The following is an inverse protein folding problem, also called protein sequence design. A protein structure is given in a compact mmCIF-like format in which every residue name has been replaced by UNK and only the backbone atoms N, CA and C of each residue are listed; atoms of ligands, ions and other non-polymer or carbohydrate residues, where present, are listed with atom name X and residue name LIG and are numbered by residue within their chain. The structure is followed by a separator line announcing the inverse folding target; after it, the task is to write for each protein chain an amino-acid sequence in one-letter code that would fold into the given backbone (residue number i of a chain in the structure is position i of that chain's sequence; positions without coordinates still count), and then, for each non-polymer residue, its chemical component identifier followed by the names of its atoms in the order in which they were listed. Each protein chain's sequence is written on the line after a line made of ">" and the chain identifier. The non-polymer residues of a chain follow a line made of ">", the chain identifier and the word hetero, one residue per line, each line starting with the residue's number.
data_IF_507478902692
#
_entry.id   IF_507478902692
#
_cell.length_a   1.000
_cell.length_b   1.000
_cell.length_c   1.000
_cell.angle_alpha   90.00
_cell.angle_beta   90.00
_cell.angle_gamma   90.00
#
_symmetry.space_group_name_H-M   'P 1'
#
loop_
_entity.id
_entity.type
_entity.pdbx_description
1 polymer ?
#
# COMPACT_ATOMS: atom_id res chain seq x y z
N UNK A 1 6.09 4.56 6.08
CA UNK A 1 7.64 5.31 7.17
C UNK A 1 7.34 4.34 8.05
N UNK A 2 8.70 3.13 8.27
CA UNK A 2 9.39 2.66 9.03
C UNK A 2 9.80 3.34 10.27
N UNK A 3 9.36 4.27 10.59
CA UNK A 3 10.13 5.04 11.84
C UNK A 3 9.50 4.46 12.97
N UNK A 4 10.34 4.11 13.87
CA UNK A 4 10.10 3.37 15.51
C UNK A 4 9.43 2.06 15.34
N UNK A 5 9.65 1.30 14.16
CA UNK A 5 9.42 0.00 13.59
C UNK A 5 10.48 -1.26 14.75
N UNK A 6 9.88 -1.79 15.58
CA UNK A 6 10.64 -2.52 15.82
C UNK A 6 10.83 -3.88 15.18
N UNK A 7 12.01 -4.47 14.76
CA UNK A 7 12.08 -5.67 13.72
C UNK A 7 13.49 -6.27 14.42
N UNK A 8 13.08 -7.76 13.57
CA UNK A 8 14.10 -8.97 13.88
C UNK A 8 14.55 -9.76 13.24
N UNK A 9 16.23 -9.60 12.86
CA UNK A 9 17.02 -10.11 12.02
C UNK A 9 16.75 -11.49 11.39
N UNK A 10 16.21 -11.74 9.86
CA UNK A 10 16.05 -13.30 9.29
C UNK A 10 17.14 -14.06 9.15
N UNK A 11 17.72 -12.95 8.68
CA UNK A 11 19.51 -13.45 8.42
C UNK A 11 20.36 -12.48 8.67
N UNK A 12 21.82 -13.05 8.42
CA UNK A 12 22.88 -12.18 8.78
C UNK A 12 22.59 -10.71 7.50
N UNK A 13 23.01 -9.60 7.64
CA UNK A 13 22.60 -8.26 7.10
C UNK A 13 23.92 -7.46 6.88
N UNK A 14 24.19 -6.76 6.10
CA UNK A 14 25.35 -6.32 6.10
C UNK A 14 24.80 -4.68 6.38
N UNK A 15 25.29 -4.08 7.14
CA UNK A 15 24.83 -3.09 7.65
C UNK A 15 26.40 -2.24 8.01
N UNK A 16 26.30 -0.70 7.72
CA UNK A 16 27.46 0.52 8.00
C UNK A 16 26.93 0.63 9.45
N UNK A 17 28.04 0.75 10.42
CA UNK A 17 28.00 1.60 11.74
C UNK A 17 27.82 3.03 11.29
N UNK A 18 26.93 3.91 12.53
CA UNK A 18 26.89 5.30 12.69
C UNK A 18 27.75 5.28 13.78
N UNK A 19 28.62 6.45 13.92
CA UNK A 19 29.52 7.28 12.51
C UNK A 19 30.70 6.61 11.92
N UNK A 20 31.00 5.45 12.50
CA UNK A 20 32.43 4.89 12.19
C UNK A 20 32.45 4.37 10.97
N UNK A 21 31.52 4.23 10.09
CA UNK A 21 31.32 3.92 8.47
C UNK A 21 31.82 2.80 7.90
N UNK A 22 31.64 2.17 9.23
CA UNK A 22 32.11 0.33 9.10
C UNK A 22 31.71 -0.49 9.20
N UNK A 23 31.77 -1.18 7.69
CA UNK A 23 31.09 -2.41 7.29
C UNK A 23 30.90 -3.27 8.04
N UNK A 24 29.37 -3.30 9.09
CA UNK A 24 29.69 -4.43 9.97
C UNK A 24 29.03 -5.44 9.49
N UNK A 25 28.44 -7.26 10.01
CA UNK A 25 27.31 -7.91 9.79
C UNK A 25 27.19 -7.84 11.14
N UNK A 26 25.49 -7.87 10.91
CA UNK A 26 24.54 -8.28 11.56
C UNK A 26 24.18 -9.64 11.91
N UNK A 27 24.34 -10.60 13.03
CA UNK A 27 23.94 -11.60 12.63
C UNK A 27 22.28 -11.51 12.81
N UNK A 28 21.65 -12.82 12.37
CA UNK A 28 20.56 -13.23 12.71
C UNK A 28 19.99 -13.60 13.61
N UNK A 29 18.90 -12.94 13.56
CA UNK A 29 18.32 -12.96 15.25
C UNK A 29 18.17 -11.70 16.33
N UNK A 30 19.28 -10.92 15.50
CA UNK A 30 19.55 -9.66 15.57
C UNK A 30 17.82 -8.78 16.13
N UNK A 31 17.65 -8.47 17.45
CA UNK A 31 16.27 -7.20 17.56
C UNK A 31 16.91 -5.69 17.45
N UNK A 32 16.15 -5.00 17.10
CA UNK A 32 16.38 -3.65 17.00
C UNK A 32 15.12 -2.90 16.41
N UNK A 33 15.54 -1.66 16.49
CA UNK A 33 14.52 -0.22 15.83
C UNK A 33 15.16 0.60 14.87
N UNK A 34 13.82 0.70 13.54
CA UNK A 34 14.37 1.70 13.11
C UNK A 34 14.43 2.84 13.62
N UNK A 35 15.28 3.78 13.65
CA UNK A 35 15.25 5.12 13.65
C UNK A 35 14.34 6.28 13.02
N UNK A 36 15.54 5.39 11.53
CA UNK A 36 14.63 6.65 10.62
C UNK A 36 14.89 5.81 9.37
N UNK A 37 14.46 6.63 8.28
CA UNK A 37 14.29 5.85 6.58
C UNK A 37 14.54 6.77 5.74
N UNK A 38 16.03 7.31 5.15
CA UNK A 38 16.39 7.88 4.49
C UNK A 38 16.54 7.92 3.09
N UNK A 39 15.35 7.82 1.84
CA UNK A 39 16.09 7.90 0.80
C UNK A 39 16.92 6.77 0.01
N UNK A 40 16.31 5.58 0.75
CA UNK A 40 16.55 4.21 0.33
C UNK A 40 17.71 3.55 1.10
N UNK A 41 17.90 3.89 2.11
CA UNK A 41 18.41 3.48 3.84
C UNK A 41 17.94 3.65 4.86
N UNK A 42 17.95 2.87 5.77
CA UNK A 42 17.35 2.76 7.09
C UNK A 42 18.45 2.84 8.27
N UNK A 43 18.13 3.69 9.16
CA UNK A 43 18.65 3.88 10.04
C UNK A 43 18.32 3.09 11.02
N UNK A 44 18.57 1.96 11.60
CA UNK A 44 18.39 0.94 12.73
C UNK A 44 19.22 0.88 13.79
N UNK A 45 18.61 1.13 15.18
CA UNK A 45 19.70 1.16 16.21
C UNK A 45 19.03 -0.34 16.97
N UNK A 46 20.35 -0.85 17.37
CA UNK A 46 20.45 -2.98 17.75
C UNK A 46 21.17 -2.58 19.17
N UNK A 47 21.34 -3.60 19.62
CA UNK A 47 22.76 -3.54 21.10
C UNK A 47 23.78 -3.49 20.56
N UNK A 48 24.06 -3.40 19.26
CA UNK A 48 25.52 -2.96 18.46
C UNK A 48 25.55 -1.35 18.56
N UNK A 49 24.25 -0.77 18.50
CA UNK A 49 24.65 0.69 18.07
C UNK A 49 23.69 1.41 17.09
N UNK A 50 24.17 2.17 16.69
CA UNK A 50 23.36 2.67 15.57
C UNK A 50 24.03 2.14 14.20
N UNK A 51 22.84 1.37 13.08
CA UNK A 51 23.71 1.07 11.60
C UNK A 51 22.87 1.49 10.84
N UNK A 52 23.57 1.41 9.36
CA UNK A 52 22.68 1.72 8.20
C UNK A 52 22.55 0.46 7.43
N UNK A 53 21.29 0.59 7.51
CA UNK A 53 21.11 -0.77 6.53
C UNK A 53 20.29 0.15 4.97
N UNK A 54 20.77 -0.68 3.58
CA UNK A 54 20.34 -0.74 2.96
C UNK A 54 19.18 -1.28 2.43
N UNK A 55 18.21 -0.30 1.51
CA UNK A 55 17.13 -0.94 0.93
C UNK A 55 16.63 -2.04 0.54
N UNK A 56 17.90 -3.00 -0.30
CA UNK A 56 18.32 -4.62 -0.55
C UNK A 56 18.12 -5.39 0.44
N UNK A 57 18.47 -4.84 1.73
CA UNK A 57 18.74 -6.08 2.93
C UNK A 57 17.49 -5.77 3.66
N UNK A 58 16.05 -4.97 3.75
CA UNK A 58 15.47 -4.89 4.18
C UNK A 58 14.78 -6.13 4.67
N UNK A 59 14.47 -7.04 3.65
CA UNK A 59 14.23 -8.33 3.84
C UNK A 59 15.05 -9.32 4.76
N UNK A 60 15.77 -8.70 5.23
CA UNK A 60 16.51 -9.65 6.41
C UNK A 60 16.12 -8.91 7.80
N UNK A 61 15.45 -7.44 7.70
CA UNK A 61 15.18 -7.11 9.11
C UNK A 61 13.88 -7.77 9.37
N UNK A 62 13.35 -8.37 8.63
CA UNK A 62 12.09 -9.49 9.33
C UNK A 62 10.86 -8.16 9.80
N UNK A 63 11.10 -6.91 8.78
CA UNK A 63 10.13 -5.97 8.49
C UNK A 63 9.10 -6.87 7.58
N UNK A 64 8.69 -7.46 7.85
CA UNK A 64 7.10 -7.87 6.87
C UNK A 64 6.56 -6.20 6.55
N UNK A 65 6.78 -6.44 5.47
CA UNK A 65 5.29 -5.14 4.78
C UNK A 65 4.31 -4.90 5.63
N UNK A 66 4.05 -3.57 5.55
CA UNK A 66 3.52 -3.63 7.39
C UNK A 66 1.86 -4.28 6.41
N UNK A 67 1.78 -5.27 7.13
CA UNK A 67 0.83 -6.47 6.37
C UNK A 67 -0.43 -5.95 5.07
N UNK A 68 0.71 -6.06 4.47
CA UNK A 68 0.02 -5.74 3.64
C UNK A 68 -0.49 -6.88 2.66
N UNK A 69 -1.84 -7.51 3.08
CA UNK A 69 -2.71 -8.75 3.51
C UNK A 69 -1.20 -9.16 2.30
N UNK A 70 -0.66 -10.29 2.60
CA UNK A 70 -0.48 -11.10 1.92
C UNK A 70 -1.43 -12.34 1.22
N UNK A 71 -1.93 -11.97 0.06
CA UNK A 71 -2.64 -12.66 -0.78
C UNK A 71 -3.39 -14.01 0.17
N UNK A 72 -4.43 -13.63 0.92
CA UNK A 72 -5.50 -14.53 0.55
C UNK A 72 -5.63 -15.05 -0.85
N UNK A 73 -4.19 -15.68 -1.44
CA UNK A 73 -4.60 -16.73 -2.42
C UNK A 73 -6.16 -17.32 -1.67
N UNK A 74 -6.55 -17.40 -1.46
CA UNK A 74 -8.11 -18.48 -1.54
C UNK A 74 -7.64 -18.92 -3.21
N UNK A 75 -7.44 -19.72 -3.24
CA UNK A 75 -7.53 -20.33 -4.32
C UNK A 75 -8.80 -20.79 -4.66
N UNK A 76 -9.47 -20.14 -4.88
CA UNK A 76 -11.67 -20.09 -5.77
C UNK A 76 -10.67 -20.51 -6.82
N UNK A 77 -11.39 -21.55 -7.02
CA UNK A 77 -10.75 -22.87 -8.27
C UNK A 77 -12.32 -21.85 -9.42
N UNK A 78 -12.64 -21.33 -9.32
CA UNK A 78 -13.30 -20.40 -10.40
C UNK A 78 -13.21 -19.14 -11.21
N UNK A 79 -12.65 -19.06 -12.07
CA UNK A 79 -11.71 -18.08 -12.68
C UNK A 79 -12.61 -16.61 -12.36
N UNK A 80 -13.47 -16.20 -11.67
CA UNK A 80 -14.68 -14.95 -11.66
C UNK A 80 -14.01 -14.61 -10.92
N UNK A 81 -13.23 -12.69 -11.29
CA UNK A 81 -13.30 -11.56 -9.98
C UNK A 81 -14.56 -11.64 -9.35
N UNK A 82 -14.42 -11.37 -8.01
CA UNK A 82 -15.17 -11.18 -6.95
C UNK A 82 -15.25 -9.50 -6.70
N UNK A 83 -15.88 -9.35 -6.70
CA UNK A 83 -16.08 -8.11 -6.01
C UNK A 83 -15.46 -7.52 -4.87
N UNK A 84 -15.40 -8.23 -4.07
CA UNK A 84 -14.10 -8.25 -2.73
C UNK A 84 -13.14 -8.12 -3.35
N UNK A 85 -12.12 -8.89 -3.91
CA UNK A 85 -10.79 -8.99 -4.60
C UNK A 85 -10.53 -7.28 -5.50
N UNK A 86 -11.69 -7.12 -6.15
CA UNK A 86 -11.62 -5.64 -6.76
C UNK A 86 -11.11 -4.51 -5.39
N UNK A 87 -12.65 -4.46 -4.71
CA UNK A 87 -12.28 -3.62 -3.75
C UNK A 87 -10.93 -3.81 -2.69
N UNK A 88 -10.43 -5.09 -2.15
CA UNK A 88 -9.01 -5.33 -1.81
C UNK A 88 -7.78 -4.36 -3.10
N UNK A 89 -7.88 -4.62 -3.95
CA UNK A 89 -7.02 -3.88 -5.04
C UNK A 89 -7.07 -2.71 -4.84
N UNK A 90 -8.35 -1.76 -4.65
CA UNK A 90 -8.80 -0.33 -4.37
C UNK A 90 -8.36 0.02 -3.50
N UNK A 91 -8.40 -0.97 -2.02
CA UNK A 91 -7.11 -0.39 -1.21
C UNK A 91 -5.95 -0.56 -1.32
N UNK A 92 -5.49 -0.53 -2.27
CA UNK A 92 -3.69 -0.91 -2.23
C UNK A 92 -3.68 0.53 -3.27
N UNK A 93 -4.50 1.32 -3.43
CA UNK A 93 -4.03 2.43 -4.25
C UNK A 93 -4.26 3.83 -2.62
N UNK A 94 -3.02 4.28 -3.05
CA UNK A 94 -3.17 5.66 -2.13
C UNK A 94 -3.13 7.05 -2.68
N UNK A 95 -3.17 7.77 -1.82
CA UNK A 95 -3.23 9.21 -2.22
C UNK A 95 -1.94 9.94 -2.30
N UNK A 96 -0.95 10.34 -3.25
CA UNK A 96 -0.30 10.91 -2.91
C UNK A 96 0.48 11.80 -1.76
N UNK A 97 -0.88 12.32 -1.73
CA UNK A 97 -0.75 13.95 -1.37
C UNK A 97 -1.46 13.06 0.28
N UNK A 98 -2.42 12.46 0.49
CA UNK A 98 -2.63 11.87 1.69
C UNK A 98 -2.40 10.49 1.97
N UNK A 99 -1.93 10.43 2.99
CA UNK A 99 -1.15 9.12 3.41
C UNK A 99 -2.32 7.87 3.49
N UNK A 100 -3.23 7.52 3.00
CA UNK A 100 -4.74 7.15 3.38
C UNK A 100 -5.13 6.38 1.76
N UNK A 101 -5.27 5.38 1.89
CA UNK A 101 -6.04 4.46 0.59
C UNK A 101 -7.45 5.59 0.36
N UNK A 102 -7.46 5.19 -1.07
CA UNK A 102 -8.62 5.96 -1.81
C UNK A 102 -10.39 5.48 -1.06
N UNK A 103 -10.40 4.15 -1.11
CA UNK A 103 -10.90 3.66 -0.58
C UNK A 103 -11.63 4.21 1.10
N UNK A 104 -10.76 4.37 2.20
CA UNK A 104 -10.85 4.77 3.15
C UNK A 104 -10.70 6.34 3.19
N UNK A 105 -9.84 6.71 2.01
CA UNK A 105 -10.94 8.20 2.35
C UNK A 105 -12.07 8.62 1.69
N UNK A 106 -12.67 7.57 1.19
CA UNK A 106 -14.24 7.87 0.75
C UNK A 106 -14.31 7.90 -0.59
N UNK A 107 -13.22 8.22 -1.86
CA UNK A 107 -13.29 8.52 -3.04
C UNK A 107 -13.91 7.90 -3.95
N UNK A 108 -14.00 6.54 -3.59
CA UNK A 108 -14.97 5.51 -4.16
C UNK A 108 -16.12 5.63 -3.94
N UNK A 109 -17.27 5.75 -4.67
CA UNK A 109 -18.69 6.03 -4.75
C UNK A 109 -19.21 4.66 -5.34
N UNK A 110 -18.87 4.22 -6.27
CA UNK A 110 -19.77 3.13 -6.83
C UNK A 110 -18.46 1.98 -7.61
N UNK A 111 -19.10 0.90 -7.46
CA UNK A 111 -17.81 -0.37 -8.75
C UNK A 111 -19.10 -1.31 -8.16
N UNK A 112 -18.78 -1.37 -9.68
CA UNK A 112 -19.82 -2.70 -10.31
C UNK A 112 -18.99 -3.92 -11.04
N UNK A 113 -19.65 -5.03 -10.92
CA UNK A 113 -18.79 -5.83 -11.57
C UNK A 113 -19.97 -6.81 -12.73
N UNK A 114 -19.70 -6.20 -13.85
CA UNK A 114 -20.20 -7.01 -15.37
C UNK A 114 -19.59 -8.03 -15.80
N UNK A 115 -20.56 -9.35 -15.27
CA UNK A 115 -19.97 -10.41 -16.25
C UNK A 115 -20.28 -10.57 -17.70
N UNK A 116 -18.82 -10.98 -18.43
CA UNK A 116 -19.48 -10.66 -20.02
C UNK A 116 -19.76 -11.92 -20.20
N UNK A 117 -20.75 -12.43 -21.50
CA UNK A 117 -21.32 -13.12 -22.59
C UNK A 117 -20.39 -13.99 -22.68
N UNK A 118 -19.15 -13.71 -22.90
CA UNK A 118 -18.03 -14.39 -24.19
C UNK A 118 -17.11 -14.84 -22.65
N UNK A 119 -17.31 -14.66 -21.44
CA UNK A 119 -16.23 -15.35 -20.66
C UNK A 119 -15.56 -13.53 -19.63
N UNK A 120 -15.55 -13.88 -18.58
CA UNK A 120 -15.01 -12.78 -17.65
C UNK A 120 -15.16 -11.29 -17.45
N UNK A 121 -14.55 -10.58 -16.92
CA UNK A 121 -15.82 -9.28 -15.86
C UNK A 121 -14.99 -8.22 -16.45
N UNK A 122 -15.94 -7.38 -16.35
CA UNK A 122 -15.81 -5.92 -16.82
C UNK A 122 -15.98 -5.02 -15.43
N UNK A 123 -15.03 -4.32 -14.73
CA UNK A 123 -15.15 -3.86 -13.37
C UNK A 123 -15.40 -2.13 -13.93
N UNK A 124 -16.58 -1.91 -13.44
CA UNK A 124 -16.93 -0.26 -13.65
C UNK A 124 -16.62 0.63 -12.45
N UNK A 125 -15.55 1.77 -12.55
CA UNK A 125 -15.71 2.09 -10.32
C UNK A 125 -15.89 3.69 -11.20
N UNK A 126 -16.95 4.45 -10.16
CA UNK A 126 -17.19 5.54 -10.37
C UNK A 126 -16.29 6.28 -8.85
N UNK A 127 -15.46 7.15 -9.46
CA UNK A 127 -14.42 7.81 -8.28
C UNK A 127 -14.44 9.41 -8.45
N UNK A 128 -14.11 9.76 -7.17
CA UNK A 128 -13.90 11.63 -6.86
C UNK A 128 -12.49 11.53 -6.68
N UNK A 129 -12.24 13.16 -6.59
CA UNK A 129 -10.84 13.76 -5.64
C UNK A 129 -11.28 13.98 -4.63
N UNK A 130 -10.45 14.44 -4.08
CA UNK A 130 -10.13 15.34 -2.58
C UNK A 130 -10.52 16.87 -3.24
N UNK A 131 -10.21 16.94 -4.32
CA UNK A 131 -10.02 18.45 -4.84
C UNK A 131 -10.60 18.39 -6.15
N UNK A 132 -11.22 19.73 -6.68
CA UNK A 132 -11.25 19.88 -8.25
C UNK A 132 -10.31 20.47 -8.63
N UNK A 133 -9.74 19.54 -10.20
CA UNK A 133 -8.91 19.76 -10.33
C UNK A 133 -6.94 19.60 -10.24
N UNK A 134 -7.14 18.59 -9.25
CA UNK A 134 -5.93 18.03 -8.76
C UNK A 134 -5.53 17.44 -9.89
N UNK A 135 -3.87 18.04 -10.99
CA UNK A 135 -3.28 17.71 -11.72
C UNK A 135 -3.07 15.80 -11.30
N UNK A 136 -2.68 15.49 -10.28
CA UNK A 136 -2.58 13.91 -9.63
C UNK A 136 -4.28 13.09 -9.72
N UNK A 137 -5.07 13.28 -10.47
CA UNK A 137 -6.70 12.98 -10.58
C UNK A 137 -6.02 11.84 -11.33
N UNK A 138 -5.91 12.29 -12.78
CA UNK A 138 -6.13 10.81 -13.75
C UNK A 138 -4.89 9.78 -13.50
N UNK A 139 -3.56 10.12 -12.49
CA UNK A 139 -2.83 9.08 -12.54
C UNK A 139 -3.57 8.37 -10.85
N UNK A 140 -3.94 8.80 -10.10
CA UNK A 140 -4.00 7.84 -9.37
C UNK A 140 -6.14 7.50 -9.57
N UNK A 141 -6.43 7.89 -11.09
CA UNK A 141 -7.26 6.99 -11.40
C UNK A 141 -6.61 5.59 -12.55
N UNK A 142 -5.95 5.91 -12.93
CA UNK A 142 -4.64 5.32 -13.57
C UNK A 142 -4.19 4.21 -13.10
N UNK A 143 -3.96 4.31 -11.65
CA UNK A 143 -3.40 3.39 -10.24
C UNK A 143 -4.28 2.49 -10.29
N UNK A 144 -5.86 3.02 -10.10
CA UNK A 144 -6.95 2.05 -9.75
C UNK A 144 -7.27 1.56 -10.46
N UNK A 145 -7.27 1.50 -12.08
CA UNK A 145 -7.51 0.93 -13.06
C UNK A 145 -6.58 0.06 -13.40
N UNK A 146 -5.55 0.28 -13.26
CA UNK A 146 -4.48 -0.51 -13.22
C UNK A 146 -4.49 -1.76 -12.03
N UNK A 147 -4.54 -1.78 -10.98
CA UNK A 147 -4.67 -2.67 -9.62
C UNK A 147 -5.80 -3.69 -10.08
N UNK A 148 -6.76 -2.35 -10.88
CA UNK A 148 -8.87 -3.52 -11.10
C UNK A 148 -8.01 -4.69 -12.00
N UNK A 149 -7.54 -4.04 -13.10
CA UNK A 149 -6.80 -4.95 -14.23
C UNK A 149 -5.76 -6.11 -13.86
N UNK A 150 -5.21 -6.16 -13.01
CA UNK A 150 -4.29 -7.31 -12.52
C UNK A 150 -5.41 -8.13 -11.79
N UNK A 151 -6.60 -8.19 -11.11
CA UNK A 151 -7.36 -9.17 -10.92
C UNK A 151 -7.58 -10.27 -11.69
N UNK A 152 -7.32 -11.31 -11.05
CA UNK A 152 -7.69 -13.03 -12.31
C UNK A 152 -8.91 -12.52 -12.25
N UNK A 153 -9.61 -12.98 -13.56
CA UNK A 153 -10.69 -13.17 -14.24
C UNK A 153 -11.40 -11.85 -14.44
N UNK A 154 -10.69 -10.34 -14.33
CA UNK A 154 -11.16 -9.32 -15.29
C UNK A 154 -10.54 -9.18 -16.32
N UNK A 155 -11.56 -8.85 -16.89
CA UNK A 155 -10.71 -8.49 -18.88
C UNK A 155 -10.68 -6.92 -18.83
N UNK A 156 -11.29 -6.01 -18.48
CA UNK A 156 -11.60 -4.09 -18.61
C UNK A 156 -11.85 -4.08 -17.19
N UNK A 157 -11.26 -2.85 -17.37
CA UNK A 157 -11.81 -1.85 -16.17
C UNK A 157 -12.00 -0.32 -16.30
N UNK A 158 -12.95 -0.06 -16.31
CA UNK A 158 -13.38 1.65 -16.74
C UNK A 158 -13.69 2.20 -15.08
N UNK A 159 -12.60 3.61 -14.95
CA UNK A 159 -12.47 3.84 -13.99
C UNK A 159 -12.81 5.34 -13.77
N UNK A 160 -14.12 6.08 -14.06
CA UNK A 160 -14.67 7.46 -14.42
C UNK A 160 -14.64 8.09 -12.80
N UNK A 161 -13.89 9.51 -13.37
CA UNK A 161 -14.05 10.26 -12.29
C UNK A 161 -15.22 11.10 -12.10
N UNK A 162 -15.83 11.15 -10.99
CA UNK A 162 -16.85 11.82 -10.91
C UNK A 162 -16.92 12.96 -10.14
N UNK A 163 -17.55 14.18 -10.04
CA UNK A 163 -17.69 15.17 -9.34
C UNK A 163 -18.96 15.69 -8.29
N UNK A 164 -19.38 14.79 -8.84
CA UNK A 164 -21.03 14.80 -7.91
C UNK A 164 -21.82 13.38 -7.85
N UNK A 165 -22.06 13.30 -6.14
CA UNK A 165 -21.68 14.31 -4.87
C UNK A 165 -20.27 15.07 -4.82
N UNK A 166 -20.19 16.16 -4.57
CA UNK A 166 -18.89 16.32 -3.88
C UNK A 166 -17.76 15.84 -2.62
N UNK A 167 -16.98 15.36 -3.01
CA UNK A 167 -15.92 14.66 -1.48
C UNK A 167 -16.11 15.88 -0.47
N UNK A 168 -15.84 15.46 0.22
CA UNK A 168 -15.94 15.95 1.60
C UNK A 168 -15.18 14.94 2.62
N UNK A 169 -15.09 15.41 3.86
CA UNK A 169 -14.00 14.66 4.89
C UNK A 169 -14.91 14.20 5.71
N UNK A 170 -16.29 13.88 5.85
CA UNK A 170 -17.39 13.19 6.54
C UNK A 170 -17.17 11.73 5.85
N UNK A 171 -16.92 11.74 4.45
CA UNK A 171 -16.86 10.37 3.57
C UNK A 171 -16.30 9.58 4.19
N UNK A 172 -14.67 10.44 4.83
CA UNK A 172 -13.78 9.09 5.41
C UNK A 172 -14.25 8.59 6.41
N UNK A 173 -14.05 7.37 6.51
CA UNK A 173 -14.13 6.09 7.06
C UNK A 173 -13.43 5.83 8.54
N UNK A 174 -13.92 5.45 9.74
CA UNK A 174 -13.10 5.87 10.18
C UNK A 174 -11.91 5.21 10.70
N UNK A 175 -11.45 4.09 10.12
CA UNK A 175 -10.11 3.57 9.83
C UNK A 175 -9.38 4.54 9.30
N UNK A 176 -9.44 5.49 8.29
CA UNK A 176 -9.05 6.63 7.84
C UNK A 176 -8.68 7.92 8.78
N UNK A 177 -9.84 7.99 9.33
CA UNK A 177 -9.88 9.18 10.56
C UNK A 177 -8.69 9.32 11.42
N UNK A 178 -8.68 7.63 11.94
CA UNK A 178 -7.65 7.22 12.90
C UNK A 178 -6.11 7.77 12.23
N UNK A 179 -5.92 7.31 10.87
CA UNK A 179 -4.60 7.30 10.50
C UNK A 179 -4.56 9.19 10.03
N UNK A 180 -5.70 9.66 10.14
CA UNK A 180 -5.03 11.09 9.72
C UNK A 180 -5.52 11.76 11.40
N UNK A 181 -5.46 11.22 12.47
CA UNK A 181 -5.17 11.84 13.79
C UNK A 181 -6.68 12.69 13.99
N UNK A 182 -7.81 12.23 13.47
CA UNK A 182 -9.09 13.30 13.70
C UNK A 182 -9.34 12.77 14.61
N UNK A 183 -9.17 11.68 15.21
CA UNK A 183 -9.86 10.70 16.50
C UNK A 183 -8.84 10.55 17.22
#
# INVERSE_FOLDING_TARGET
>A
MYENTEFTLSRDCEAIQIPSGQKTTIPAGTQGVITQSLGGSYTIATYQGLARVAEKDLDALGLEKPQTQEAQKVARTDGEASEEDVWNQLRQCYDPEIPVNIVDLGLVYDCRLIKKEDGGTRVEVKMTLTAPGCGMGPAIAHDAQSKILSVDGVDEADVQLVWDPPWNQNMISEAGRMKLGMI
#
